data_IF_728883486802
#
_entry.id   IF_728883486802
#
_cell.length_a   1.000
_cell.length_b   1.000
_cell.length_c   1.000
_cell.angle_alpha   90.00
_cell.angle_beta   90.00
_cell.angle_gamma   90.00
#
_symmetry.space_group_name_H-M   'P 1'
#
loop_
_entity.id
_entity.type
_entity.pdbx_description
1 polymer ?
#
# COMPACT_ATOMS: atom_id res chain seq x y z
N UNK A 1 0.38 2.75 -13.25
CA UNK A 1 -0.19 2.62 -11.94
C UNK A 1 0.70 3.38 -10.90
N UNK A 2 0.10 4.54 -9.86
CA UNK A 2 0.81 5.00 -8.77
C UNK A 2 0.94 4.27 -7.51
N UNK A 3 1.91 3.61 -6.98
CA UNK A 3 1.94 2.93 -5.66
C UNK A 3 2.29 3.54 -4.49
N UNK A 4 2.38 4.13 -3.45
CA UNK A 4 2.36 4.98 -2.04
C UNK A 4 2.77 3.71 -0.99
N UNK A 5 3.78 3.56 -0.87
CA UNK A 5 3.99 2.59 0.62
C UNK A 5 4.54 3.87 1.89
N UNK A 6 2.92 3.22 2.67
CA UNK A 6 3.27 4.33 4.10
C UNK A 6 4.12 4.40 4.77
N UNK A 7 4.76 4.93 5.65
CA UNK A 7 5.90 5.17 6.60
C UNK A 7 6.25 4.28 7.10
N UNK A 8 5.14 3.84 7.75
CA UNK A 8 5.10 1.86 8.95
C UNK A 8 5.94 0.69 7.61
N UNK A 9 6.12 1.16 6.53
CA UNK A 9 7.24 0.01 5.48
C UNK A 9 8.14 1.17 5.32
N UNK A 10 9.51 0.68 5.79
CA UNK A 10 10.89 0.90 5.96
C UNK A 10 10.97 1.60 4.42
N UNK A 11 11.68 2.97 4.34
CA UNK A 11 12.06 3.79 3.03
C UNK A 11 12.68 3.23 2.10
N UNK A 12 13.79 2.38 2.46
CA UNK A 12 14.67 1.51 1.79
C UNK A 12 14.31 0.63 0.71
N UNK A 13 13.14 -0.35 1.27
CA UNK A 13 12.30 -1.12 0.99
C UNK A 13 11.60 -0.61 -0.22
N UNK A 14 10.95 0.84 -0.30
CA UNK A 14 9.57 1.56 -1.27
C UNK A 14 11.00 1.69 -2.11
N UNK A 15 12.17 2.13 -1.94
CA UNK A 15 13.14 2.76 -2.65
C UNK A 15 13.68 1.43 -4.24
N UNK A 16 14.01 0.51 -3.17
CA UNK A 16 14.39 -0.88 -3.46
C UNK A 16 13.25 -1.19 -4.85
N UNK A 17 11.76 -1.22 -4.49
CA UNK A 17 10.90 -1.59 -5.26
C UNK A 17 10.74 -0.45 -6.13
N UNK A 18 10.57 0.28 -6.29
CA UNK A 18 10.86 1.46 -7.21
C UNK A 18 12.22 1.38 -8.31
N UNK A 19 13.04 1.02 -7.83
CA UNK A 19 14.23 0.68 -8.69
C UNK A 19 14.19 -0.73 -9.24
N UNK A 20 13.41 -1.64 -8.84
CA UNK A 20 13.41 -2.71 -9.57
C UNK A 20 11.87 -2.91 -10.63
N UNK A 21 10.99 -1.97 -10.39
CA UNK A 21 9.84 -1.55 -11.02
C UNK A 21 9.87 -0.62 -12.46
N UNK A 22 11.02 -0.01 -12.18
CA UNK A 22 11.64 0.86 -13.41
C UNK A 22 12.43 0.12 -14.30
N UNK A 23 12.19 -0.90 -14.29
CA UNK A 23 13.16 -2.02 -15.15
C UNK A 23 11.79 -2.29 -16.62
N UNK A 24 10.66 -2.12 -15.91
CA UNK A 24 9.21 -2.24 -16.89
C UNK A 24 8.92 -1.48 -17.30
N UNK A 25 9.03 -0.25 -16.44
CA UNK A 25 8.62 1.51 -16.36
C UNK A 25 6.74 1.52 -16.53
N UNK A 26 6.06 0.70 -16.31
CA UNK A 26 5.00 0.47 -16.62
C UNK A 26 3.94 1.08 -15.22
N UNK A 27 4.94 0.95 -14.10
CA UNK A 27 3.90 1.89 -12.32
C UNK A 27 5.62 2.54 -12.52
N UNK A 28 4.95 3.07 -11.01
CA UNK A 28 5.65 3.99 -10.52
C UNK A 28 5.28 3.79 -8.62
N UNK A 29 6.24 3.68 -8.00
CA UNK A 29 6.59 3.28 -6.71
C UNK A 29 6.99 4.63 -5.83
N UNK A 30 6.13 4.84 -5.19
CA UNK A 30 6.80 6.15 -4.14
C UNK A 30 6.64 6.04 -2.43
N UNK A 31 8.05 5.79 -1.76
CA UNK A 31 7.55 5.96 -0.48
C UNK A 31 6.61 7.36 -0.45
N UNK A 32 5.40 7.50 0.68
CA UNK A 32 4.40 9.16 1.08
C UNK A 32 5.59 9.54 1.58
N UNK A 33 6.79 9.61 2.80
CA UNK A 33 7.38 10.50 2.57
C UNK A 33 8.21 10.95 1.63
N UNK A 34 8.74 10.12 0.81
CA UNK A 34 9.26 11.02 -0.46
C UNK A 34 8.81 11.92 -1.29
N UNK A 35 6.99 11.55 -1.47
CA UNK A 35 6.04 11.93 -2.72
C UNK A 35 5.48 12.78 -1.41
N UNK A 36 5.47 12.98 -0.26
CA UNK A 36 4.50 14.15 0.37
C UNK A 36 5.11 14.98 1.85
N UNK A 37 6.32 14.14 2.07
CA UNK A 37 6.82 14.61 3.53
C UNK A 37 6.70 14.14 4.29
N UNK A 38 7.12 14.21 5.66
CA UNK A 38 7.18 12.99 6.48
C UNK A 38 5.86 13.61 7.65
N UNK A 39 4.96 12.53 8.21
CA UNK A 39 4.76 12.62 9.57
C UNK A 39 3.19 13.48 8.56
N UNK A 40 2.81 13.29 7.59
CA UNK A 40 1.32 14.13 7.06
C UNK A 40 0.23 13.00 7.90
N UNK A 41 -0.67 13.68 8.62
CA UNK A 41 -2.23 13.39 9.11
C UNK A 41 -2.72 12.15 7.66
N UNK A 42 -3.37 11.27 8.11
CA UNK A 42 -3.91 10.53 7.47
C UNK A 42 -4.79 10.83 7.03
N UNK A 43 -5.58 11.66 7.22
CA UNK A 43 -6.62 12.28 6.21
C UNK A 43 -5.90 13.18 4.55
N UNK A 44 -5.02 13.82 5.34
CA UNK A 44 -4.18 14.32 4.09
C UNK A 44 -3.48 13.83 3.15
N UNK A 45 -3.02 12.51 3.79
CA UNK A 45 -2.28 11.92 2.82
C UNK A 45 -3.73 11.07 1.99
N UNK A 46 -4.21 10.50 2.79
CA UNK A 46 -4.95 9.62 1.42
C UNK A 46 -6.09 10.58 0.50
N UNK A 47 -5.96 12.07 0.61
CA UNK A 47 -7.07 12.91 -0.43
C UNK A 47 -5.26 12.92 -1.54
N UNK A 48 -4.30 13.19 -0.47
CA UNK A 48 -3.29 13.71 -1.82
C UNK A 48 -2.91 12.35 -2.79
N UNK A 49 -2.96 10.87 -2.01
CA UNK A 49 -3.01 9.84 -2.74
C UNK A 49 -4.12 9.77 -4.27
N UNK A 50 -5.57 10.22 -3.32
CA UNK A 50 -6.74 9.91 -4.20
C UNK A 50 -6.51 11.00 -5.24
N UNK A 51 -5.95 12.25 -5.21
CA UNK A 51 -5.77 13.73 -6.32
C UNK A 51 -4.81 12.71 -7.53
N UNK A 52 -3.78 11.96 -6.87
CA UNK A 52 -3.06 11.41 -7.70
C UNK A 52 -3.31 9.72 -7.98
N UNK A 53 -4.45 9.44 -8.26
CA UNK A 53 -5.05 8.26 -8.41
C UNK A 53 -4.06 6.87 -7.88
N UNK A 54 -3.87 7.22 -6.84
CA UNK A 54 -3.30 6.01 -6.14
C UNK A 54 -3.35 4.86 -5.67
N UNK A 55 -2.52 3.81 -5.40
CA UNK A 55 -3.03 2.83 -4.37
C UNK A 55 -1.73 3.09 -3.08
N UNK A 56 -2.48 2.92 -2.09
CA UNK A 56 -1.55 2.92 -0.73
C UNK A 56 -1.42 1.48 -0.29
N UNK A 57 -0.32 0.93 -0.01
CA UNK A 57 0.43 -0.18 0.54
C UNK A 57 1.13 0.13 2.20
N UNK A 58 -0.08 -0.06 3.09
CA UNK A 58 0.33 -0.21 4.15
C UNK A 58 0.03 -1.21 5.20
N UNK A 59 0.85 -1.20 6.69
CA UNK A 59 0.86 -2.24 7.96
C UNK A 59 -0.52 -1.88 8.53
N UNK A 60 -0.41 -0.18 9.07
CA UNK A 60 -0.87 0.12 10.01
C UNK A 60 -2.28 0.07 9.62
N UNK A 61 -3.24 -0.88 9.48
CA UNK A 61 -5.08 -0.60 9.82
C UNK A 61 -5.64 -0.95 11.49
N UNK A 62 -5.71 -0.38 11.68
CA UNK A 62 -6.25 -1.12 13.16
C UNK A 62 -7.26 -0.90 13.40
N UNK A 63 -7.89 -2.00 13.79
CA UNK A 63 -9.79 -2.49 13.73
C UNK A 63 -10.15 -1.33 14.25
N UNK A 64 -10.57 -0.50 15.22
CA UNK A 64 -11.14 0.69 15.62
C UNK A 64 -10.96 2.14 14.74
N UNK A 65 -9.96 2.09 13.98
CA UNK A 65 -10.23 3.63 13.01
C UNK A 65 -10.64 2.64 11.40
N UNK A 66 -10.56 1.35 11.19
CA UNK A 66 -11.14 1.06 9.88
C UNK A 66 -12.43 1.80 9.15
N UNK A 67 -13.46 2.20 10.05
CA UNK A 67 -14.76 2.82 9.49
C UNK A 67 -14.45 4.11 9.16
N UNK A 68 -13.69 4.79 9.86
CA UNK A 68 -13.43 6.09 9.05
C UNK A 68 -12.89 6.16 7.87
N UNK A 69 -11.35 5.82 8.37
CA UNK A 69 -10.35 5.22 7.68
C UNK A 69 -10.99 4.97 5.91
N UNK A 70 -11.33 3.50 5.63
CA UNK A 70 -12.18 2.59 5.07
C UNK A 70 -13.34 4.05 4.63
N UNK A 71 -14.27 4.60 4.73
CA UNK A 71 -15.14 5.63 4.34
C UNK A 71 -14.68 6.66 3.02
N UNK A 72 -13.16 7.09 3.79
CA UNK A 72 -12.02 7.83 3.58
C UNK A 72 -11.42 7.62 2.25
N UNK A 73 -11.29 6.50 2.38
CA UNK A 73 -10.28 5.44 0.92
C UNK A 73 -11.63 5.51 0.04
N UNK A 74 -12.81 5.27 0.22
CA UNK A 74 -14.28 5.08 -0.75
C UNK A 74 -14.15 6.37 -1.53
N UNK A 75 -14.84 7.23 -0.40
CA UNK A 75 -14.62 8.85 -0.69
C UNK A 75 -13.74 9.49 -1.77
N UNK A 76 -12.27 9.22 -1.39
CA UNK A 76 -11.25 9.37 -2.56
C UNK A 76 -10.76 9.07 -3.74
N UNK A 77 -11.68 7.34 -3.61
CA UNK A 77 -11.38 6.54 -4.93
C UNK A 77 -9.87 5.79 -4.51
N UNK A 78 -9.26 5.81 -3.33
CA UNK A 78 -7.86 5.30 -2.62
C UNK A 78 -7.66 3.26 -2.50
N UNK A 79 -7.96 2.85 -3.13
CA UNK A 79 -7.53 1.47 -3.21
C UNK A 79 -6.25 1.28 -1.99
N UNK A 80 -6.47 0.02 -1.14
CA UNK A 80 -5.80 -0.15 -0.13
C UNK A 80 -5.02 -1.49 0.02
N UNK A 81 -3.75 -2.02 -0.11
CA UNK A 81 -3.26 -3.17 0.31
C UNK A 81 -2.81 -2.87 1.89
N UNK A 82 -3.03 -3.91 2.55
CA UNK A 82 -2.93 -4.04 4.66
C UNK A 82 -1.93 -5.57 4.09
N UNK A 83 -0.44 -4.61 3.89
CA UNK A 83 0.63 -6.21 4.45
C UNK A 83 0.48 -6.85 5.41
N UNK A 84 0.23 -7.58 5.91
CA UNK A 84 0.40 -8.52 7.25
C UNK A 84 1.88 -8.72 7.33
N UNK A 85 2.21 -8.55 8.38
CA UNK A 85 3.70 -8.72 9.16
C UNK A 85 3.97 -9.37 10.58
N UNK A 86 4.42 -10.78 10.07
CA UNK A 86 4.76 -11.06 11.91
C UNK A 86 5.45 -10.46 13.08
N UNK A 87 4.71 -10.37 14.17
CA UNK A 87 5.23 -9.72 15.17
C UNK A 87 6.52 -10.35 15.42
N UNK A 88 7.24 -9.19 15.40
CA UNK A 88 9.12 -8.95 16.06
C UNK A 88 9.69 -9.65 14.55
N UNK A 89 8.54 -9.32 13.58
CA UNK A 89 9.84 -9.43 12.13
C UNK A 89 10.80 -8.29 11.68
N UNK A 90 12.42 -8.77 11.62
CA UNK A 90 13.14 -7.71 11.38
C UNK A 90 13.21 -7.25 9.74
N UNK A 91 13.74 -6.38 10.10
CA UNK A 91 13.67 -5.54 8.51
C UNK A 91 13.80 -6.82 7.10
N UNK A 92 14.79 -7.60 6.93
CA UNK A 92 14.46 -8.77 5.96
C UNK A 92 13.30 -9.35 5.47
N UNK A 93 12.93 -9.77 6.46
CA UNK A 93 11.27 -10.13 6.66
C UNK A 93 10.47 -9.25 6.18
N UNK A 94 10.45 -7.96 6.46
CA UNK A 94 9.54 -7.06 5.97
C UNK A 94 10.04 -7.11 4.67
N UNK A 95 11.31 -6.66 4.20
CA UNK A 95 11.70 -6.48 2.63
C UNK A 95 11.00 -7.60 1.76
N UNK A 96 11.59 -8.95 2.09
CA UNK A 96 11.09 -10.18 1.31
C UNK A 96 9.79 -9.97 1.34
N UNK A 97 8.62 -9.84 2.15
CA UNK A 97 7.00 -10.24 2.38
C UNK A 97 6.71 -9.36 1.38
N UNK A 98 7.16 -8.06 0.91
CA UNK A 98 6.89 -6.87 0.30
C UNK A 98 7.56 -7.05 -0.95
N UNK A 99 8.79 -8.07 -1.74
CA UNK A 99 8.56 -8.18 -2.81
C UNK A 99 8.25 -9.46 -3.37
N UNK A 100 8.09 -10.32 -2.33
CA UNK A 100 7.49 -11.45 -2.81
C UNK A 100 6.04 -11.29 -3.08
N UNK A 101 5.26 -10.50 -2.97
CA UNK A 101 3.79 -10.44 -2.83
C UNK A 101 3.72 -9.14 -4.13
N UNK A 102 4.54 -8.35 -4.58
CA UNK A 102 4.82 -7.38 -5.04
C UNK A 102 4.06 -7.85 -6.80
N UNK A 103 4.31 -8.91 -7.16
CA UNK A 103 3.47 -9.43 -8.67
C UNK A 103 1.83 -9.93 -8.17
N UNK A 104 1.28 -10.28 -6.86
CA UNK A 104 0.24 -10.77 -6.48
C UNK A 104 -0.52 -9.18 -6.69
N UNK A 105 -0.35 -8.25 -5.86
CA UNK A 105 -0.31 -6.66 -5.32
C UNK A 105 -0.77 -6.08 -6.80
N UNK A 106 0.24 -5.96 -7.71
CA UNK A 106 0.58 -5.29 -9.13
C UNK A 106 -1.14 -6.68 -9.88
N UNK A 107 -1.09 -7.72 -10.25
CA UNK A 107 -2.02 -8.16 -10.86
C UNK A 107 -3.50 -7.96 -9.75
N UNK A 108 -3.61 -7.94 -8.72
CA UNK A 108 -4.83 -7.41 -8.60
C UNK A 108 -5.59 -6.21 -8.96
N UNK A 109 -4.54 -5.32 -8.76
CA UNK A 109 -4.45 -3.69 -9.15
C UNK A 109 -4.99 -3.69 -10.52
N UNK A 110 -4.46 -3.97 -11.62
CA UNK A 110 -4.44 -4.05 -12.70
C UNK A 110 -6.32 -5.13 -13.34
N UNK A 111 -6.73 -5.73 -12.22
CA UNK A 111 -7.97 -6.63 -12.79
C UNK A 111 -9.47 -5.86 -11.83
N UNK A 112 -8.99 -5.19 -11.00
CA UNK A 112 -10.38 -4.31 -10.14
C UNK A 112 -10.14 -2.74 -10.51
N UNK A 113 -11.42 -2.69 -11.16
CA UNK A 113 -11.76 -1.68 -11.24
C UNK A 113 -12.34 -0.61 -10.24
N UNK A 114 -12.52 -0.82 -9.44
CA UNK A 114 -13.72 -0.13 -8.26
C UNK A 114 -12.55 -0.38 -7.19
N UNK A 115 -12.31 0.81 -6.15
CA UNK A 115 -11.69 1.07 -4.58
C UNK A 115 -12.18 -0.41 -4.19
N UNK A 116 -10.74 -0.76 -3.55
CA UNK A 116 -10.90 -2.05 -2.58
C UNK A 116 -9.57 -1.31 -1.36
N UNK A 117 -10.27 -2.40 -0.32
CA UNK A 117 -9.15 -2.65 0.64
C UNK A 117 -9.15 -4.37 0.76
N UNK A 118 -7.70 -4.55 0.71
CA UNK A 118 -7.30 -5.84 0.49
C UNK A 118 -6.36 -6.38 1.86
N UNK A 119 -6.29 -7.37 2.65
CA UNK A 119 -5.25 -7.63 3.51
C UNK A 119 -4.39 -8.83 2.47
N UNK A 120 -2.85 -8.45 2.15
CA UNK A 120 -2.41 -9.15 2.01
C UNK A 120 -1.88 -10.33 3.51
N UNK A 121 -2.19 -11.95 3.69
CA UNK A 121 -2.29 -12.44 4.55
C UNK A 121 -0.43 -12.88 4.82
N UNK A 122 -0.29 -13.25 5.97
CA UNK A 122 1.26 -13.51 5.92
C UNK A 122 1.19 -15.64 5.49
N UNK A 123 0.36 -15.80 5.45
CA UNK A 123 -0.31 -16.92 4.63
C UNK A 123 -1.89 -16.96 4.14
N UNK A 124 -1.42 -17.74 2.74
CA UNK A 124 -2.91 -17.93 2.06
C UNK A 124 -3.17 -16.95 0.90
N UNK A 125 -4.33 -16.99 0.70
CA UNK A 125 -4.39 -15.98 -0.19
C UNK A 125 -5.03 -14.99 0.25
N UNK A 126 -4.55 -13.39 -0.37
CA UNK A 126 -5.70 -11.98 -0.28
C UNK A 126 -6.70 -12.78 -0.25
N UNK A 127 -7.53 -11.68 1.05
CA UNK A 127 -8.84 -11.19 1.90
C UNK A 127 -9.17 -9.90 1.62
N UNK A 128 -10.00 -9.83 0.57
CA UNK A 128 -10.84 -8.28 0.38
C UNK A 128 -11.75 -7.84 1.56
N UNK A 129 -11.55 -7.17 2.37
CA UNK A 129 -11.98 -6.70 3.33
C UNK A 129 -13.40 -5.71 3.09
N UNK A 130 -13.43 -4.94 2.39
CA UNK A 130 -14.15 -3.88 1.67
C UNK A 130 -13.84 -3.93 0.17
N UNK A 131 -15.15 -3.84 -1.18
CA UNK A 131 -14.93 -3.93 -2.17
C UNK A 131 -16.39 -2.98 -2.72
#
# INVERSE_FOLDING_TARGET
MIFFLDECIPPPIARALEVLESSENIHEVYSTEAAFGKGVKDEDLISLIGKRKGILITHDLKQKTRKREVKLFFEESVSVFIISFSSGSNYWAKALKVICEWESIKKISGKKSRTFVCRIKMRGQPEFLFE
#
